data_IF_485213746889
#
_entry.id   IF_485213746889
#
_cell.length_a   1.000
_cell.length_b   1.000
_cell.length_c   1.000
_cell.angle_alpha   90.00
_cell.angle_beta   90.00
_cell.angle_gamma   90.00
#
_symmetry.space_group_name_H-M   'P 1'
#
loop_
_entity.id
_entity.type
_entity.pdbx_description
1 polymer ?
#
# COMPACT_ATOMS: atom_id res chain seq x y z
N UNK A 1 3.78 1.51 16.70
CA UNK A 1 3.68 0.83 18.33
C UNK A 1 4.76 2.12 19.14
N UNK A 2 5.79 3.16 18.49
CA UNK A 2 6.73 3.78 18.70
C UNK A 2 7.92 3.28 19.94
N UNK A 3 8.89 3.90 19.85
CA UNK A 3 10.26 3.73 20.61
C UNK A 3 10.02 3.21 21.90
N UNK A 4 8.97 3.88 22.46
CA UNK A 4 8.99 2.64 24.11
C UNK A 4 7.57 2.33 24.41
N UNK A 5 7.05 1.92 22.97
CA UNK A 5 5.74 1.05 22.84
C UNK A 5 4.51 2.28 23.68
N UNK A 6 4.41 3.47 23.04
CA UNK A 6 3.81 4.29 23.69
C UNK A 6 2.30 4.28 22.96
N UNK A 7 2.11 3.98 21.98
CA UNK A 7 0.21 3.53 21.43
C UNK A 7 0.07 2.19 22.32
N UNK A 8 0.99 1.38 22.39
CA UNK A 8 0.70 0.31 23.55
C UNK A 8 0.36 0.34 24.64
N UNK A 9 0.54 0.96 25.44
CA UNK A 9 0.25 1.62 26.75
C UNK A 9 -1.11 2.63 26.77
N UNK A 10 -1.06 3.44 25.40
CA UNK A 10 -2.09 3.94 24.97
C UNK A 10 -3.71 4.14 24.87
N UNK A 11 -3.39 2.68 24.36
CA UNK A 11 -4.21 1.68 24.31
C UNK A 11 -5.01 0.65 25.14
N UNK A 12 -4.28 0.51 26.39
CA UNK A 12 -4.22 -0.24 27.30
C UNK A 12 -4.80 0.27 28.07
N UNK A 13 -4.49 1.57 28.49
CA UNK A 13 -5.46 2.79 29.22
C UNK A 13 -6.20 3.05 29.04
N UNK A 14 -6.84 3.35 27.56
CA UNK A 14 -7.99 3.42 27.09
C UNK A 14 -9.09 2.74 27.21
N UNK A 15 -8.91 1.01 27.02
CA UNK A 15 -9.48 -0.38 26.98
C UNK A 15 -10.27 0.01 28.63
N UNK A 16 -8.68 0.49 29.42
CA UNK A 16 -9.38 -0.10 31.20
C UNK A 16 -10.23 0.97 31.52
N UNK A 17 -10.08 2.14 30.70
CA UNK A 17 -11.39 3.36 30.80
C UNK A 17 -10.23 4.42 31.79
N UNK A 18 -9.13 3.44 32.08
CA UNK A 18 -8.35 4.99 32.79
C UNK A 18 -7.71 6.60 32.08
N UNK A 19 -8.05 6.43 30.87
CA UNK A 19 -8.25 7.71 30.13
C UNK A 19 -8.91 7.39 28.97
N UNK A 20 -9.05 8.82 28.03
CA UNK A 20 -10.46 9.19 27.22
C UNK A 20 -9.53 9.01 26.11
N UNK A 21 -10.90 9.13 24.62
CA UNK A 21 -10.20 9.42 23.39
C UNK A 21 -9.48 10.13 23.07
N UNK A 22 -9.91 11.43 23.52
CA UNK A 22 -9.03 12.56 23.08
C UNK A 22 -7.76 12.30 23.65
N UNK A 23 -7.00 11.92 25.00
CA UNK A 23 -5.57 11.18 25.30
C UNK A 23 -5.36 10.19 24.40
N UNK A 24 -5.74 9.13 23.77
CA UNK A 24 -5.68 8.79 22.97
C UNK A 24 -5.17 8.71 21.62
N UNK A 25 -5.83 9.95 21.27
CA UNK A 25 -6.08 10.40 20.10
C UNK A 25 -4.38 11.57 19.96
N UNK A 26 -4.20 11.63 21.03
CA UNK A 26 -3.19 12.91 21.34
C UNK A 26 -1.95 11.77 20.82
N UNK A 27 -1.83 11.34 21.88
CA UNK A 27 -0.55 9.57 21.78
C UNK A 27 -0.27 9.25 19.98
N UNK A 28 -1.55 9.24 19.50
CA UNK A 28 -1.88 9.06 18.04
C UNK A 28 -1.22 10.23 17.35
N UNK A 29 -1.07 11.23 17.76
CA UNK A 29 -1.10 12.00 16.34
C UNK A 29 0.76 12.80 17.01
N UNK A 30 0.72 12.77 18.25
CA UNK A 30 2.39 13.31 18.66
C UNK A 30 3.05 11.82 17.68
N UNK A 31 2.91 10.48 17.53
CA UNK A 31 3.56 9.60 16.90
C UNK A 31 3.58 9.83 15.44
N UNK A 32 2.44 10.18 14.51
CA UNK A 32 2.43 10.28 13.65
C UNK A 32 3.47 10.96 13.33
N UNK A 33 3.05 12.62 13.69
CA UNK A 33 4.47 13.76 13.61
C UNK A 33 5.64 13.43 14.08
N UNK A 34 5.84 12.64 14.71
CA UNK A 34 7.39 12.05 14.66
C UNK A 34 7.85 11.47 14.33
N UNK A 35 7.06 10.47 13.01
CA UNK A 35 7.49 9.63 12.36
C UNK A 35 8.11 10.45 11.15
N UNK A 36 6.85 11.24 10.32
CA UNK A 36 7.51 12.17 9.82
C UNK A 36 8.42 13.17 9.74
N UNK A 37 8.36 13.51 10.81
CA UNK A 37 9.79 14.82 10.73
C UNK A 37 11.05 13.75 10.40
N UNK A 38 11.37 12.47 11.34
CA UNK A 38 12.22 11.66 11.26
C UNK A 38 12.68 11.54 10.00
N UNK A 39 11.39 10.91 9.15
CA UNK A 39 12.00 10.61 7.67
C UNK A 39 12.35 11.99 6.80
N UNK A 40 11.49 13.41 7.13
CA UNK A 40 11.91 14.26 6.51
C UNK A 40 13.49 14.65 6.72
N UNK A 41 13.60 14.44 8.05
CA UNK A 41 15.27 14.58 8.42
C UNK A 41 16.50 13.67 8.05
N UNK A 42 16.03 12.83 7.49
CA UNK A 42 16.78 11.52 6.66
C UNK A 42 16.56 11.95 5.50
N UNK A 43 15.76 12.62 4.78
CA UNK A 43 15.92 13.03 3.56
C UNK A 43 14.95 12.13 2.49
N UNK A 44 13.89 11.68 3.21
CA UNK A 44 13.30 10.45 2.68
C UNK A 44 12.13 11.61 1.63
N UNK A 45 12.66 11.05 -0.05
CA UNK A 45 11.47 12.05 -0.67
C UNK A 45 10.02 11.35 -0.80
N UNK A 46 9.88 10.23 -0.89
CA UNK A 46 8.31 9.36 -1.20
C UNK A 46 8.41 8.99 0.74
N UNK A 47 7.74 9.72 1.14
CA UNK A 47 7.27 9.60 3.03
C UNK A 47 5.58 9.28 3.10
N UNK A 48 5.57 7.94 3.85
CA UNK A 48 4.22 7.26 3.41
C UNK A 48 3.23 8.20 4.63
N UNK A 49 1.95 8.04 4.21
CA UNK A 49 0.66 8.25 5.25
C UNK A 49 -0.01 7.16 5.07
N UNK A 50 -0.72 6.96 6.36
CA UNK A 50 -1.56 6.19 6.67
C UNK A 50 -1.22 4.46 6.76
N UNK A 51 0.03 4.79 7.09
CA UNK A 51 0.68 2.86 7.29
C UNK A 51 0.92 3.07 8.84
N UNK A 52 0.15 4.35 9.80
CA UNK A 52 -0.29 4.03 11.01
C UNK A 52 -1.76 3.22 11.51
N UNK A 53 -1.41 2.28 12.55
CA UNK A 53 -2.65 1.51 12.99
C UNK A 53 -2.69 1.78 14.43
N UNK A 54 -4.03 1.74 15.02
CA UNK A 54 -4.15 1.94 16.48
C UNK A 54 -3.91 0.22 17.07
N UNK A 55 -3.40 -0.74 15.95
CA UNK A 55 -2.87 -2.62 16.32
C UNK A 55 -1.78 -2.38 15.60
N UNK A 56 -0.92 -3.27 16.05
CA UNK A 56 0.00 -3.98 15.20
C UNK A 56 -0.20 -4.68 14.04
N UNK A 57 1.10 -4.60 13.42
CA UNK A 57 0.90 -5.48 11.51
C UNK A 57 1.35 -6.56 11.86
N UNK A 58 1.64 -7.54 12.38
CA UNK A 58 1.84 -8.83 12.51
C UNK A 58 0.94 -9.58 12.53
N UNK A 59 -0.42 -9.33 12.69
CA UNK A 59 -1.64 -9.98 12.45
C UNK A 59 -2.87 -9.29 11.36
N UNK A 60 -3.30 -9.46 10.76
CA UNK A 60 -4.59 -8.32 10.35
C UNK A 60 -6.28 -9.30 10.75
N UNK A 61 -6.94 -8.25 10.89
CA UNK A 61 -8.65 -8.84 10.64
C UNK A 61 -8.80 -8.86 9.46
N UNK A 62 -9.50 -10.51 9.70
CA UNK A 62 -9.86 -10.76 8.09
C UNK A 62 -11.13 -10.02 8.05
N UNK A 63 -11.53 -9.60 6.73
CA UNK A 63 -12.71 -8.65 6.65
C UNK A 63 -13.67 -10.33 6.08
N UNK A 64 -15.35 -9.92 6.86
CA UNK A 64 -15.78 -10.80 6.21
C UNK A 64 -17.10 -10.46 5.32
N UNK A 65 -17.28 -10.60 4.08
CA UNK A 65 -18.31 -10.32 3.72
C UNK A 65 -19.09 -10.93 2.48
N UNK A 66 -20.38 -10.80 2.19
CA UNK A 66 -21.33 -11.13 1.54
C UNK A 66 -21.99 -10.52 0.79
N UNK A 67 -22.70 -11.15 -0.38
CA UNK A 67 -23.29 -10.59 -1.74
C UNK A 67 -24.14 -9.55 -0.89
N UNK A 68 -24.91 -9.51 0.24
CA UNK A 68 -25.58 -8.19 0.58
C UNK A 68 -24.94 -7.44 1.11
N UNK A 69 -23.70 -7.24 1.73
CA UNK A 69 -23.58 -6.24 2.59
C UNK A 69 -23.28 -4.62 1.63
N UNK A 70 -23.87 -3.93 2.03
CA UNK A 70 -23.81 -2.39 1.98
C UNK A 70 -22.54 -1.94 2.17
N UNK A 71 -21.64 -1.64 1.02
CA UNK A 71 -20.27 -0.84 1.40
C UNK A 71 -20.75 0.61 0.65
N UNK A 72 -20.27 1.38 2.01
CA UNK A 72 -20.64 2.94 1.79
C UNK A 72 -18.68 3.79 2.52
N UNK A 73 -18.49 4.80 2.24
CA UNK A 73 -17.27 5.09 2.59
C UNK A 73 -17.65 5.55 4.21
N UNK A 74 -17.07 5.51 5.56
CA UNK A 74 -17.10 5.19 6.58
C UNK A 74 -16.18 5.59 7.60
N UNK A 75 -14.89 5.73 6.99
CA UNK A 75 -13.65 6.73 7.48
C UNK A 75 -12.74 7.36 6.64
N UNK A 76 -12.22 8.16 6.82
CA UNK A 76 -11.32 9.23 6.01
C UNK A 76 -10.26 9.57 6.28
N UNK A 77 -9.39 8.40 7.26
CA UNK A 77 -8.06 7.90 8.12
C UNK A 77 -7.14 8.52 6.81
N UNK A 78 -7.30 8.00 5.78
CA UNK A 78 -6.24 8.33 4.67
C UNK A 78 -6.15 10.08 4.42
N UNK A 79 -7.46 10.50 4.06
CA UNK A 79 -7.18 11.74 3.82
C UNK A 79 -7.01 13.10 4.90
N UNK A 80 -7.37 12.52 6.39
CA UNK A 80 -7.01 13.02 7.13
C UNK A 80 -5.35 13.17 8.17
N UNK A 81 -4.86 11.52 7.72
CA UNK A 81 -3.05 12.31 7.76
C UNK A 81 -2.48 12.65 7.03
N UNK A 82 -2.90 12.66 5.93
CA UNK A 82 -2.46 13.14 4.35
C UNK A 82 -2.47 14.51 4.54
N UNK A 83 -3.71 15.50 5.32
CA UNK A 83 -3.75 17.07 6.03
C UNK A 83 -3.08 17.28 6.87
N UNK A 84 -3.27 16.37 8.22
CA UNK A 84 -1.99 16.22 8.99
C UNK A 84 -0.93 16.45 8.77
N UNK A 85 0.02 15.52 7.91
CA UNK A 85 1.35 15.77 7.68
C UNK A 85 1.69 16.78 6.78
N UNK A 86 0.74 17.30 5.54
CA UNK A 86 0.51 18.32 5.31
C UNK A 86 0.86 19.81 6.32
N UNK A 87 -0.15 20.09 6.87
CA UNK A 87 0.08 20.90 7.72
C UNK A 87 1.18 20.65 8.77
N UNK A 88 1.73 19.97 8.68
CA UNK A 88 3.43 20.30 9.24
C UNK A 88 4.55 20.49 8.11
N UNK A 89 4.28 20.63 7.49
CA UNK A 89 4.75 20.91 6.32
C UNK A 89 5.61 19.97 5.31
N UNK A 90 4.69 18.56 6.01
CA UNK A 90 5.55 17.58 5.06
C UNK A 90 4.73 16.61 4.11
N UNK A 91 5.62 16.58 2.70
CA UNK A 91 4.16 15.71 1.37
C UNK A 91 4.57 14.12 1.89
N UNK A 92 3.35 13.69 1.80
CA UNK A 92 3.46 12.26 2.10
C UNK A 92 2.64 11.47 0.42
N UNK A 93 2.89 10.18 0.93
CA UNK A 93 2.12 9.43 -0.04
C UNK A 93 1.75 8.29 0.56
N UNK A 94 0.00 8.78 -0.10
CA UNK A 94 -1.22 7.90 1.21
C UNK A 94 -0.89 6.79 0.58
N UNK A 95 -0.89 5.80 1.56
CA UNK A 95 -1.01 4.00 1.45
C UNK A 95 -2.61 3.43 1.60
N UNK A 96 -2.51 2.40 0.74
CA UNK A 96 -3.47 1.96 0.66
C UNK A 96 -3.97 0.07 0.24
N UNK A 97 -3.99 -0.36 1.09
CA UNK A 97 -4.02 -1.88 0.78
C UNK A 97 -5.41 -1.51 -1.07
N UNK A 98 -4.53 -2.07 -2.16
CA UNK A 98 -5.48 -2.28 -3.23
C UNK A 98 -7.31 -2.62 -2.97
N UNK A 99 -7.86 -2.78 -3.80
CA UNK A 99 -8.99 -3.11 -3.61
C UNK A 99 -9.42 -4.73 -4.32
N UNK A 100 -8.36 -5.10 -5.40
CA UNK A 100 -8.56 -6.68 -5.64
C UNK A 100 -7.46 -7.41 -4.24
N UNK A 101 -6.58 -6.97 -3.79
CA UNK A 101 -5.58 -7.51 -2.72
C UNK A 101 -7.03 -7.59 -1.00
N UNK A 102 -7.84 -6.35 -1.14
CA UNK A 102 -8.48 -6.41 -0.07
C UNK A 102 -9.52 -7.29 -0.42
N UNK A 103 -10.10 -7.89 -1.26
CA UNK A 103 -11.18 -8.59 -1.78
C UNK A 103 -10.54 -10.59 -1.43
N UNK A 104 -9.18 -10.48 -1.68
CA UNK A 104 -8.16 -11.90 -1.83
C UNK A 104 -8.04 -12.30 -0.25
N UNK A 105 -8.07 -11.05 0.31
CA UNK A 105 -7.56 -11.28 1.60
C UNK A 105 -8.52 -11.25 2.47
N UNK A 106 -9.89 -11.48 1.91
CA UNK A 106 -11.37 -11.42 2.78
C UNK A 106 -11.59 -12.83 2.93
N UNK A 107 -12.75 -12.93 3.79
CA UNK A 107 -13.82 -14.51 4.13
C UNK A 107 -14.76 -14.22 3.48
N UNK A 108 -15.86 -15.22 3.12
CA UNK A 108 -17.22 -14.99 3.11
C UNK A 108 -17.74 -14.78 4.25
N UNK A 109 -18.66 -14.20 4.56
CA UNK A 109 -19.16 -14.28 5.92
C UNK A 109 -20.18 -15.37 6.20
N UNK A 110 -20.43 -16.03 7.47
CA UNK A 110 -21.19 -17.07 7.93
C UNK A 110 -22.47 -17.13 7.53
N UNK A 111 -22.97 -18.00 6.90
CA UNK A 111 -23.98 -18.03 6.09
C UNK A 111 -23.96 -17.81 4.58
N UNK A 112 -23.00 -17.62 3.74
CA UNK A 112 -22.97 -17.03 2.33
C UNK A 112 -22.88 -18.42 1.74
N UNK A 113 -23.35 -18.42 0.66
CA UNK A 113 -23.26 -19.19 -0.28
C UNK A 113 -21.95 -19.98 -1.07
N UNK A 114 -21.35 -21.08 -0.77
CA UNK A 114 -19.50 -21.71 -1.39
C UNK A 114 -19.88 -21.10 -2.54
N UNK A 115 -20.43 -20.90 -3.83
CA UNK A 115 -20.35 -20.79 -5.21
C UNK A 115 -19.98 -19.15 -5.10
N UNK A 116 -20.60 -18.34 -3.81
CA UNK A 116 -19.66 -16.79 -3.43
C UNK A 116 -18.67 -16.46 -4.07
N UNK A 117 -18.19 -15.93 -4.98
CA UNK A 117 -16.81 -15.15 -5.22
C UNK A 117 -16.61 -13.76 -4.82
N UNK A 118 -15.58 -13.81 -3.78
CA UNK A 118 -15.48 -12.20 -2.83
C UNK A 118 -15.21 -11.58 -4.29
N UNK A 119 -14.35 -11.65 -5.38
CA UNK A 119 -14.38 -10.99 -6.44
C UNK A 119 -15.63 -10.21 -7.02
N UNK A 120 -16.45 -11.00 -7.28
CA UNK A 120 -17.73 -10.12 -7.43
C UNK A 120 -17.59 -9.09 -7.10
N UNK A 121 -17.25 -8.80 -5.61
CA UNK A 121 -17.61 -7.66 -4.96
C UNK A 121 -16.84 -6.05 -5.50
N UNK A 122 -16.11 -6.71 -6.76
CA UNK A 122 -15.05 -5.62 -7.29
C UNK A 122 -15.69 -4.18 -7.69
N UNK A 123 -16.87 -4.84 -8.59
CA UNK A 123 -17.57 -3.28 -9.17
C UNK A 123 -18.37 -2.63 -7.83
N UNK A 124 -18.94 -3.20 -6.66
CA UNK A 124 -19.18 -2.76 -5.55
C UNK A 124 -18.46 -1.81 -4.58
N UNK A 125 -17.58 -1.71 -4.59
CA UNK A 125 -15.92 -1.70 -3.73
C UNK A 125 -15.17 -0.38 -4.63
N UNK A 126 -15.22 -0.24 -5.68
CA UNK A 126 -14.64 0.69 -6.79
C UNK A 126 -15.33 2.02 -6.70
N UNK A 127 -16.20 2.22 -6.57
CA UNK A 127 -16.87 3.79 -6.30
C UNK A 127 -16.14 4.02 -4.95
N UNK A 128 -16.16 3.41 -3.84
CA UNK A 128 -15.46 3.74 -2.56
C UNK A 128 -14.01 4.50 -2.44
N UNK A 129 -13.25 3.68 -3.76
CA UNK A 129 -11.83 3.62 -3.85
C UNK A 129 -11.56 4.71 -4.88
N UNK A 130 -12.72 5.20 -5.74
CA UNK A 130 -12.93 6.54 -6.43
C UNK A 130 -12.94 7.88 -5.96
N UNK A 131 -14.20 7.85 -4.91
CA UNK A 131 -14.53 8.78 -3.95
C UNK A 131 -12.69 9.29 -2.91
N UNK A 132 -12.12 7.92 -2.32
CA UNK A 132 -11.39 8.19 -1.40
C UNK A 132 -9.72 9.33 -2.05
N UNK A 133 -9.73 8.77 -3.37
CA UNK A 133 -8.74 9.10 -4.40
C UNK A 133 -9.00 10.55 -4.94
N UNK A 134 -10.49 11.16 -5.15
CA UNK A 134 -11.09 12.18 -5.08
C UNK A 134 -10.59 13.50 -4.26
N UNK A 135 -11.03 12.55 -3.09
CA UNK A 135 -10.53 13.43 -1.82
C UNK A 135 -8.48 13.56 -1.36
N UNK A 136 -8.25 12.77 -1.62
CA UNK A 136 -6.75 12.80 -1.71
C UNK A 136 -6.40 13.83 -2.59
N UNK A 137 -6.77 14.03 -3.69
CA UNK A 137 -6.38 14.77 -4.83
C UNK A 137 -6.97 16.05 -4.47
N UNK A 138 -8.05 16.01 -3.91
CA UNK A 138 -8.65 17.85 -3.22
C UNK A 138 -8.05 18.42 -2.13
N UNK A 139 -7.24 17.24 -1.39
CA UNK A 139 -6.63 17.72 -0.73
C UNK A 139 -4.85 18.02 -1.28
N UNK A 140 -4.36 17.93 -1.88
CA UNK A 140 -3.14 18.14 -2.76
C UNK A 140 -2.43 17.26 -2.96
N UNK A 141 -2.53 15.64 -2.69
CA UNK A 141 -1.76 14.59 -3.04
C UNK A 141 -1.70 14.15 -4.46
N UNK A 142 -0.08 14.19 -4.60
CA UNK A 142 0.31 14.28 -6.11
C UNK A 142 0.69 12.94 -6.71
N UNK A 143 1.15 12.08 -5.56
CA UNK A 143 1.27 10.39 -5.29
C UNK A 143 0.40 9.49 -4.55
N UNK A 144 0.20 8.52 -4.50
CA UNK A 144 -0.52 7.66 -4.49
C UNK A 144 0.14 6.46 -4.22
N UNK A 145 0.09 5.67 -3.33
CA UNK A 145 0.52 3.99 -3.27
C UNK A 145 -0.66 2.83 -2.89
N UNK A 146 -0.80 1.93 -3.68
CA UNK A 146 -1.25 0.95 -3.54
C UNK A 146 -0.79 -0.36 -3.58
N UNK A 147 -1.36 -1.24 -2.22
CA UNK A 147 -0.69 -2.17 -1.71
C UNK A 147 -1.20 -3.39 -2.71
N UNK A 148 -0.45 -3.72 -3.65
CA UNK A 148 -0.97 -5.58 -3.95
C UNK A 148 0.14 -6.82 -3.73
N UNK A 149 0.33 -6.92 -2.21
CA UNK A 149 1.22 -8.05 -2.41
C UNK A 149 0.19 -9.59 -2.54
N UNK A 150 -0.62 -9.64 -2.98
CA UNK A 150 -1.43 -11.05 -3.31
C UNK A 150 -0.62 -11.57 -4.61
N UNK A 151 -0.39 -10.37 -5.41
CA UNK A 151 0.32 -10.32 -6.37
C UNK A 151 1.60 -11.58 -6.89
N UNK A 152 2.14 -11.61 -5.02
CA UNK A 152 3.28 -12.39 -5.06
C UNK A 152 3.30 -13.98 -5.06
N UNK A 153 2.19 -14.01 -4.68
CA UNK A 153 1.53 -15.40 -4.37
C UNK A 153 1.25 -16.21 -6.15
N UNK A 154 0.66 -17.24 -6.19
CA UNK A 154 0.66 -18.32 -6.59
C UNK A 154 -0.96 -18.20 -6.88
N UNK A 155 -1.40 -17.53 -7.47
CA UNK A 155 -2.89 -16.93 -7.98
C UNK A 155 -3.18 -17.60 -9.60
N UNK A 156 -4.18 -18.40 -9.35
CA UNK A 156 -4.67 -19.05 -10.29
C UNK A 156 -5.04 -17.85 -11.24
N UNK A 157 -4.69 -18.35 -12.75
CA UNK A 157 -5.02 -17.29 -13.72
C UNK A 157 -6.32 -16.78 -14.02
N UNK A 158 -7.19 -17.12 -13.67
CA UNK A 158 -8.80 -16.43 -13.49
C UNK A 158 -8.62 -15.34 -13.11
N UNK A 159 -8.01 -15.34 -11.40
CA UNK A 159 -8.15 -13.91 -10.96
C UNK A 159 -7.36 -12.93 -11.31
N UNK A 160 -6.07 -12.95 -12.09
CA UNK A 160 -5.40 -11.90 -12.81
C UNK A 160 -6.44 -10.75 -13.56
N UNK A 161 -7.35 -10.95 -13.91
CA UNK A 161 -8.25 -10.46 -15.29
C UNK A 161 -8.73 -9.34 -14.04
N UNK A 162 -9.14 -9.63 -12.80
CA UNK A 162 -9.80 -9.21 -11.85
C UNK A 162 -8.94 -7.55 -11.33
N UNK A 163 -7.82 -7.69 -11.47
CA UNK A 163 -6.51 -6.34 -11.72
C UNK A 163 -6.78 -5.53 -12.68
N UNK A 164 -6.69 -6.51 -13.84
CA UNK A 164 -6.83 -5.65 -15.21
C UNK A 164 -8.40 -4.78 -15.41
N UNK A 165 -9.36 -5.21 -14.46
CA UNK A 165 -10.80 -4.67 -14.29
C UNK A 165 -10.50 -3.72 -13.72
N UNK A 166 -9.69 -3.82 -12.59
CA UNK A 166 -10.06 -2.88 -11.09
C UNK A 166 -9.47 -1.60 -11.72
N UNK A 167 -8.24 -1.37 -12.31
CA UNK A 167 -7.09 -0.68 -12.61
C UNK A 167 -8.14 0.03 -13.80
N UNK A 168 -8.49 -0.80 -14.77
CA UNK A 168 -9.29 -0.21 -15.79
C UNK A 168 -10.55 1.25 -15.33
N UNK A 169 -11.05 0.73 -14.44
CA UNK A 169 -11.78 0.79 -14.18
C UNK A 169 -11.76 2.58 -13.51
N UNK A 170 -10.35 2.06 -12.38
CA UNK A 170 -10.10 4.01 -11.45
C UNK A 170 -9.25 4.41 -12.01
N UNK A 171 -8.49 4.11 -13.62
CA UNK A 171 -8.17 4.83 -14.59
C UNK A 171 -8.54 6.41 -14.59
N UNK A 172 -9.92 7.12 -15.10
CA UNK A 172 -10.47 8.30 -14.68
C UNK A 172 -9.66 8.92 -13.78
N UNK A 173 -10.40 8.14 -12.07
CA UNK A 173 -10.41 8.77 -11.01
C UNK A 173 -8.44 9.04 -11.06
N UNK A 174 -7.61 8.33 -11.68
CA UNK A 174 -5.84 8.11 -11.02
C UNK A 174 -5.33 9.31 -12.25
N UNK A 175 -6.09 9.54 -13.12
CA UNK A 175 -5.44 11.05 -14.02
C UNK A 175 -4.79 11.96 -13.08
N UNK A 176 -3.60 12.37 -13.54
CA UNK A 176 -2.79 13.80 -13.35
C UNK A 176 -2.41 12.97 -11.77
N UNK A 177 -2.15 12.12 -10.77
CA UNK A 177 -1.46 11.54 -9.70
C UNK A 177 -0.75 10.57 -10.34
N UNK A 178 0.53 10.30 -9.83
CA UNK A 178 1.40 9.39 -9.92
C UNK A 178 1.36 8.09 -8.88
N UNK A 179 0.69 7.30 -9.62
CA UNK A 179 0.67 6.32 -8.91
C UNK A 179 1.46 4.74 -8.70
N UNK A 180 2.07 4.37 -7.47
CA UNK A 180 2.87 3.58 -7.66
C UNK A 180 1.91 1.87 -6.73
N UNK A 181 2.29 0.70 -7.73
CA UNK A 181 1.59 -0.45 -6.99
C UNK A 181 3.12 -0.76 -6.28
N UNK A 182 3.02 -1.13 -5.11
CA UNK A 182 3.85 -2.27 -4.13
C UNK A 182 3.25 -3.21 -4.25
N UNK A 183 4.60 -4.53 -4.42
CA UNK A 183 4.76 -5.73 -4.04
C UNK A 183 5.77 -6.07 -3.38
N UNK A 184 5.63 -6.99 -2.19
CA UNK A 184 6.45 -7.67 -1.27
C UNK A 184 6.53 -8.80 -0.95
N UNK A 185 7.44 -9.62 -0.38
CA UNK A 185 7.40 -10.83 0.20
C UNK A 185 8.21 -12.25 -0.14
N UNK A 186 7.57 -11.52 -1.83
CA UNK A 186 8.55 -12.70 -2.74
C UNK A 186 8.30 -12.34 -3.87
N UNK A 187 8.98 -12.93 -5.12
CA UNK A 187 9.17 -12.69 -6.65
C UNK A 187 7.62 -12.63 -7.31
N UNK A 188 7.24 -11.98 -8.50
CA UNK A 188 6.87 -11.82 -9.01
C UNK A 188 6.36 -13.23 -10.13
N UNK A 189 5.59 -13.47 -10.19
CA UNK A 189 5.12 -14.82 -11.68
C UNK A 189 5.25 -14.19 -12.31
N UNK A 190 5.75 -15.14 -13.58
CA UNK A 190 6.05 -14.03 -15.07
C UNK A 190 4.77 -13.47 -15.34
N UNK A 191 3.18 -14.25 -15.16
CA UNK A 191 2.26 -13.71 -15.65
C UNK A 191 1.50 -12.53 -14.86
N UNK A 192 1.73 -12.64 -13.55
CA UNK A 192 1.34 -11.28 -12.05
C UNK A 192 2.48 -10.02 -13.01
N UNK A 193 3.46 -10.35 -13.48
CA UNK A 193 4.71 -9.27 -13.81
C UNK A 193 4.32 -8.71 -15.10
N UNK A 194 3.70 -9.24 -16.16
CA UNK A 194 2.76 -9.17 -17.08
C UNK A 194 1.81 -8.45 -17.32
N UNK A 195 1.23 -8.97 -15.88
CA UNK A 195 -0.57 -7.90 -15.47
C UNK A 195 -0.16 -7.14 -15.03
N UNK A 196 0.83 -6.41 -13.97
CA UNK A 196 0.70 -5.92 -13.82
C UNK A 196 1.45 -4.45 -14.35
N UNK A 197 2.10 -4.66 -15.34
CA UNK A 197 3.16 -3.95 -16.02
C UNK A 197 2.34 -3.39 -17.06
N UNK A 198 1.22 -3.83 -16.78
CA UNK A 198 0.01 -3.08 -18.42
C UNK A 198 -1.19 -2.90 -18.21
N UNK A 199 -1.03 -2.30 -16.44
CA UNK A 199 -2.49 -1.87 -15.58
C UNK A 199 -2.33 -0.17 -15.89
N UNK A 200 -3.65 0.16 -16.40
CA UNK A 200 -3.87 1.69 -16.34
C UNK A 200 -3.80 2.48 -14.99
N UNK A 201 -3.31 3.27 -15.78
CA UNK A 201 -2.86 4.84 -14.33
C UNK A 201 -2.18 4.54 -13.94
N UNK A 202 -1.11 3.40 -13.83
CA UNK A 202 0.24 3.58 -12.90
C UNK A 202 1.32 4.01 -13.58
N UNK A 203 1.80 4.80 -12.80
CA UNK A 203 3.16 5.68 -13.21
C UNK A 203 4.68 4.87 -12.64
N UNK A 204 4.41 4.04 -11.25
CA UNK A 204 5.53 2.99 -10.79
C UNK A 204 5.01 1.62 -10.52
N UNK A 205 6.19 0.78 -10.33
CA UNK A 205 5.90 -0.37 -9.80
C UNK A 205 6.87 -0.84 -8.53
N UNK A 206 6.99 -0.99 -7.68
CA UNK A 206 7.51 -1.74 -6.45
C UNK A 206 7.70 -3.14 -6.32
N UNK A 207 8.93 -3.26 -6.30
CA UNK A 207 9.54 -4.80 -5.76
C UNK A 207 10.34 -5.09 -4.77
N UNK A 208 10.20 -5.97 -4.51
CA UNK A 208 10.89 -6.62 -3.16
C UNK A 208 12.45 -7.39 -3.83
N UNK A 209 13.73 -6.87 -3.66
CA UNK A 209 14.97 -7.12 -4.19
C UNK A 209 15.23 -7.76 -2.99
N UNK A 210 15.18 -8.27 -1.95
CA UNK A 210 15.54 -9.25 -0.80
C UNK A 210 15.07 -10.54 -0.43
N UNK A 211 14.07 -10.62 -1.10
CA UNK A 211 13.09 -11.98 -1.16
C UNK A 211 12.85 -12.18 -2.30
N UNK A 212 12.60 -11.38 -3.47
CA UNK A 212 11.90 -11.10 -4.51
C UNK A 212 12.59 -11.48 -5.42
N UNK A 213 14.20 -11.25 -5.30
CA UNK A 213 15.28 -11.03 -6.35
C UNK A 213 15.43 -11.68 -7.74
N UNK A 214 14.24 -12.75 -8.22
CA UNK A 214 13.95 -13.48 -9.39
C UNK A 214 13.31 -12.26 -10.00
N UNK A 215 12.38 -11.32 -10.08
CA UNK A 215 11.71 -10.29 -10.14
C UNK A 215 12.68 -9.45 -11.10
N UNK A 216 13.91 -9.98 -10.90
CA UNK A 216 15.01 -8.45 -11.81
C UNK A 216 15.28 -9.65 -12.86
N UNK A 217 14.81 -10.58 -13.41
CA UNK A 217 15.32 -11.32 -14.70
C UNK A 217 14.19 -10.85 -15.71
N UNK A 218 12.98 -10.81 -15.01
CA UNK A 218 11.58 -10.43 -15.82
C UNK A 218 11.89 -8.59 -16.12
N UNK A 219 12.68 -7.99 -15.35
CA UNK A 219 12.86 -6.63 -15.48
C UNK A 219 13.85 -6.32 -16.68
N UNK A 220 14.77 -7.10 -16.84
CA UNK A 220 15.64 -7.57 -17.70
C UNK A 220 15.21 -7.50 -19.18
N UNK A 221 14.51 -8.87 -19.00
CA UNK A 221 13.58 -9.22 -20.33
C UNK A 221 12.60 -7.99 -20.74
N UNK A 222 12.15 -7.04 -20.12
CA UNK A 222 11.51 -5.60 -20.08
C UNK A 222 10.90 -5.17 -19.06
N UNK A 223 10.87 -3.80 -19.28
CA UNK A 223 10.58 -2.72 -18.16
C UNK A 223 9.92 -1.69 -19.40
N UNK A 224 8.18 -1.21 -18.36
CA UNK A 224 7.74 -0.01 -19.43
C UNK A 224 8.32 0.89 -19.49
N UNK A 225 8.74 1.54 -20.82
CA UNK A 225 8.84 2.88 -20.51
C UNK A 225 8.34 4.25 -19.99
N UNK A 226 9.12 4.93 -19.75
CA UNK A 226 8.28 6.10 -18.54
C UNK A 226 7.80 5.69 -17.25
N UNK A 227 7.97 5.04 -16.76
CA UNK A 227 7.71 3.97 -15.25
C UNK A 227 8.74 4.02 -14.26
N UNK A 228 8.08 4.31 -13.43
CA UNK A 228 9.46 4.18 -11.97
C UNK A 228 9.40 3.29 -11.73
N UNK A 229 10.51 2.57 -11.41
CA UNK A 229 10.73 1.30 -10.54
C UNK A 229 11.04 1.52 -8.92
N UNK A 230 10.69 1.21 -7.79
CA UNK A 230 11.02 1.87 -6.45
C UNK A 230 11.48 0.06 -6.34
N UNK A 231 12.94 0.32 -6.43
CA UNK A 231 14.24 -0.96 -5.81
C UNK A 231 14.12 -1.24 -3.94
N UNK A 232 13.07 -1.99 -3.59
CA UNK A 232 12.77 -2.25 -2.02
C UNK A 232 14.65 -3.44 -2.16
N UNK A 233 15.79 -2.87 -1.92
CA UNK A 233 16.79 -3.46 -1.41
C UNK A 233 17.46 -3.65 0.05
N UNK A 234 16.42 -2.87 0.70
CA UNK A 234 16.75 -2.81 2.12
C UNK A 234 15.64 -3.35 2.89
N UNK A 235 16.00 -4.29 3.93
CA UNK A 235 15.39 -5.55 4.31
C UNK A 235 14.51 -4.73 5.61
N UNK A 236 13.59 -4.44 5.14
CA UNK A 236 12.58 -4.13 6.34
C UNK A 236 12.43 -5.11 7.31
N UNK A 237 12.28 -6.41 7.05
CA UNK A 237 11.42 -7.81 8.03
C UNK A 237 12.85 -8.15 8.37
N UNK A 238 14.07 -7.62 8.87
CA UNK A 238 15.16 -8.44 9.82
C UNK A 238 15.95 -6.85 10.70
N UNK A 239 16.65 -7.11 11.23
CA UNK A 239 17.36 -6.06 12.22
C UNK A 239 18.65 -6.12 11.33
N UNK A 240 19.19 -6.85 10.39
CA UNK A 240 20.55 -6.20 10.27
C UNK A 240 21.12 -5.14 9.55
N UNK A 241 21.93 -5.01 9.37
CA UNK A 241 22.85 -3.56 8.53
C UNK A 241 22.52 -3.98 7.05
N UNK A 242 22.20 -3.49 6.27
CA UNK A 242 22.01 -3.34 5.00
C UNK A 242 23.87 -3.46 4.41
N UNK A 243 23.67 -4.07 3.38
CA UNK A 243 24.99 -4.63 2.86
C UNK A 243 24.73 -3.60 1.57
N UNK A 244 25.91 -2.30 1.64
CA UNK A 244 25.84 -1.21 0.90
C UNK A 244 26.73 -1.51 -0.50
N UNK A 245 27.22 -2.15 -0.79
CA UNK A 245 28.05 -2.79 -1.76
C UNK A 245 26.95 -3.66 -2.62
N UNK A 246 26.36 -4.70 -1.90
CA UNK A 246 25.63 -5.45 -2.45
C UNK A 246 24.28 -4.57 -3.25
N UNK A 247 23.77 -4.13 -2.38
CA UNK A 247 22.51 -2.83 -2.43
C UNK A 247 22.69 -2.04 -4.14
N UNK A 248 24.23 -1.48 -4.07
CA UNK A 248 24.11 -0.13 -4.59
C UNK A 248 24.75 -0.88 -6.41
N UNK A 249 25.32 -2.49 -6.33
CA UNK A 249 25.22 -3.11 -7.52
C UNK A 249 23.65 -3.23 -8.10
N UNK A 250 22.96 -3.85 -7.07
CA UNK A 250 21.83 -4.07 -8.03
C UNK A 250 21.07 -2.82 -8.88
N UNK A 251 21.08 -1.54 -7.69
CA UNK A 251 20.39 -0.41 -8.16
C UNK A 251 21.49 0.16 -9.00
N UNK A 252 22.47 0.12 -9.82
CA UNK A 252 23.10 0.40 -10.83
C UNK A 252 22.57 -0.47 -12.11
N UNK A 253 22.78 -1.69 -11.98
CA UNK A 253 21.91 -2.51 -12.98
C UNK A 253 20.85 -2.07 -13.46
N UNK A 254 19.44 -1.58 -11.97
CA UNK A 254 18.70 -1.32 -12.96
C UNK A 254 18.32 0.03 -13.38
N UNK A 255 19.27 0.79 -12.71
CA UNK A 255 19.37 2.18 -13.45
C UNK A 255 19.60 1.82 -14.89
N UNK A 256 20.35 1.28 -15.63
CA UNK A 256 20.89 0.59 -17.09
C UNK A 256 19.51 0.33 -17.62
N UNK A 257 18.51 -0.40 -17.29
CA UNK A 257 17.21 -0.50 -18.05
C UNK A 257 16.44 0.60 -17.93
N UNK A 258 15.88 0.98 -16.64
CA UNK A 258 15.30 2.11 -16.15
C UNK A 258 15.35 3.54 -16.63
N UNK A 259 16.57 3.54 -16.31
CA UNK A 259 16.92 5.49 -16.87
C UNK A 259 17.67 5.68 -14.90
N UNK A 260 17.94 6.54 -14.87
CA UNK A 260 18.13 7.57 -13.72
C UNK A 260 17.20 8.70 -13.37
N UNK A 261 16.47 8.92 -13.67
CA UNK A 261 14.93 9.39 -13.67
C UNK A 261 13.83 8.93 -12.80
#
# INVERSE_FOLDING_TARGET
>A
MGPKRELKFALEYFWDGKSNSEELQKVAVDLRASIWKQMADAGIKYMPSNTFSYYDQVHFIVPELGPDVSLSISSHKAVHEYREAKALGVETVPVLVSPVTYLLLSKPAKGVDKSFSLLSLIDKILPIYKEVVTELKAAGATWIQFDEPTLVMDLDSHKLPAFTHAYSKLEPSLFGLNVVIETYFADLPAEAYKTITTLKGITGYGFDFVCGSKTLDLIKDGFPSGKYLFAGVVDGRNIWANDLATSLHTLQALEGIVGKD
#
